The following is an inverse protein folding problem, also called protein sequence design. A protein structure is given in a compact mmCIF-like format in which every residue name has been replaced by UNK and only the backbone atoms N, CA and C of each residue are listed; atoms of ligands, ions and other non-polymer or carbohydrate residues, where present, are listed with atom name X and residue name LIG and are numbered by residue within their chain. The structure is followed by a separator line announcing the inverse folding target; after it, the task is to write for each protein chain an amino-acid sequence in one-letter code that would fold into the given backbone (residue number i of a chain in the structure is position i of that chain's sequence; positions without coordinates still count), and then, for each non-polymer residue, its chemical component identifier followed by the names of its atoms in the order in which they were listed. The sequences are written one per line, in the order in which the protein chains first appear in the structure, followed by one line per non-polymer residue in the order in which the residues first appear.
data_IF_712890812778
#
_entry.id   IF_712890812778
#
_cell.length_a   1.000
_cell.length_b   1.000
_cell.length_c   1.000
_cell.angle_alpha   90.00
_cell.angle_beta   90.00
_cell.angle_gamma   90.00
#
_symmetry.space_group_name_H-M   'P 1'
#
loop_
_entity.id
_entity.type
_entity.pdbx_description
1 polymer ?
#
# COMPACT_ATOMS: atom_id res chain seq x y z
N UNK A 1 -3.89 -49.64 -35.37
CA UNK A 1 -4.94 -50.25 -34.52
C UNK A 1 -4.94 -49.31 -33.40
N UNK A 2 -5.21 -48.38 -33.36
CA UNK A 2 -7.23 -47.88 -33.01
C UNK A 2 -7.30 -48.43 -31.50
N UNK A 3 -7.66 -47.54 -30.38
CA UNK A 3 -8.70 -47.10 -29.38
C UNK A 3 -8.21 -46.22 -28.86
N UNK A 4 -8.69 -45.33 -28.24
CA UNK A 4 -9.83 -44.56 -28.10
C UNK A 4 -10.31 -44.53 -26.71
N UNK A 5 -9.57 -43.19 -26.35
CA UNK A 5 -9.73 -42.67 -24.31
C UNK A 5 -10.76 -41.86 -24.97
N UNK A 6 -11.75 -41.67 -24.87
CA UNK A 6 -13.08 -40.61 -24.64
C UNK A 6 -13.70 -40.73 -23.62
N UNK A 7 -13.69 -40.07 -22.48
CA UNK A 7 -14.31 -39.97 -21.47
C UNK A 7 -14.57 -38.44 -21.07
N UNK A 8 -15.07 -37.75 -21.23
CA UNK A 8 -15.67 -36.78 -21.58
C UNK A 8 -16.81 -36.89 -19.69
N UNK A 9 -16.63 -36.22 -18.74
CA UNK A 9 -17.37 -35.93 -18.20
C UNK A 9 -17.20 -34.84 -17.03
N UNK A 10 -18.54 -33.79 -16.80
CA UNK A 10 -18.71 -32.61 -16.92
C UNK A 10 -17.69 -31.71 -16.14
N UNK A 11 -17.58 -30.54 -16.58
CA UNK A 11 -17.22 -29.45 -15.65
C UNK A 11 -18.27 -29.00 -14.79
N UNK A 12 -17.64 -29.28 -13.27
CA UNK A 12 -18.26 -29.20 -11.92
C UNK A 12 -18.93 -27.66 -11.76
N UNK A 13 -19.26 -27.03 -11.29
CA UNK A 13 -19.99 -25.90 -11.30
C UNK A 13 -19.58 -25.42 -9.87
N UNK A 14 -19.19 -25.94 -9.06
CA UNK A 14 -19.22 -26.14 -7.54
C UNK A 14 -17.45 -26.50 -7.07
N UNK A 15 -16.86 -25.88 -7.69
CA UNK A 15 -15.44 -25.53 -6.54
C UNK A 15 -15.33 -24.12 -6.04
N UNK A 16 -15.51 -24.39 -4.76
CA UNK A 16 -15.35 -23.20 -4.05
C UNK A 16 -13.61 -22.84 -3.87
N UNK A 17 -12.86 -24.25 -4.04
CA UNK A 17 -11.37 -23.98 -4.05
C UNK A 17 -11.07 -23.58 -5.58
N UNK A 18 -11.07 -21.61 -5.02
CA UNK A 18 -10.17 -20.92 -5.74
C UNK A 18 -9.13 -20.30 -4.65
N UNK A 19 -9.22 -21.36 -3.48
CA UNK A 19 -8.37 -20.38 -2.15
C UNK A 19 -6.79 -20.81 -2.82
N UNK A 20 -6.31 -19.84 -3.56
CA UNK A 20 -5.14 -18.89 -3.16
C UNK A 20 -4.63 -18.82 -2.23
N UNK A 21 -3.89 -20.00 -1.29
CA UNK A 21 -2.77 -19.76 -0.06
C UNK A 21 -2.30 -18.04 -0.63
N UNK A 22 -2.97 -17.31 -0.24
CA UNK A 22 -1.92 -16.43 0.26
C UNK A 22 -0.58 -16.32 1.16
N UNK A 23 0.45 -16.33 0.60
CA UNK A 23 0.99 -16.46 1.74
C UNK A 23 1.06 -15.41 2.56
N UNK A 24 0.89 -15.32 4.01
CA UNK A 24 0.15 -14.57 4.46
C UNK A 24 1.89 -13.81 5.07
N UNK A 25 3.24 -14.16 4.73
CA UNK A 25 4.39 -13.71 4.85
C UNK A 25 4.92 -12.75 3.87
N UNK A 26 4.06 -13.44 2.45
CA UNK A 26 4.23 -12.58 1.48
C UNK A 26 3.64 -11.32 1.45
N UNK A 27 2.37 -11.35 1.70
CA UNK A 27 1.61 -9.91 1.54
C UNK A 27 1.56 -9.15 3.43
N UNK A 28 2.16 -9.29 4.71
CA UNK A 28 2.58 -8.44 5.18
C UNK A 28 3.93 -7.95 4.47
N UNK A 29 4.73 -8.34 3.90
CA UNK A 29 6.49 -7.94 3.27
C UNK A 29 5.65 -6.94 2.04
N UNK A 30 4.46 -7.16 1.38
CA UNK A 30 3.93 -6.45 0.33
C UNK A 30 3.94 -5.06 1.01
N UNK A 31 2.59 -4.90 2.11
CA UNK A 31 2.51 -4.08 3.25
C UNK A 31 3.91 -2.83 3.22
N UNK A 32 4.37 -3.79 4.01
CA UNK A 32 5.82 -3.27 4.76
C UNK A 32 6.53 -2.37 3.64
N UNK A 33 6.67 -3.08 2.61
CA UNK A 33 7.22 -2.39 1.46
C UNK A 33 6.50 -1.44 0.82
N UNK A 34 5.63 -1.23 0.93
CA UNK A 34 4.64 -0.18 0.27
C UNK A 34 5.05 0.80 1.42
N UNK A 35 4.76 0.57 2.75
CA UNK A 35 5.15 1.58 3.77
C UNK A 35 6.24 2.36 3.94
N UNK A 36 7.75 1.53 3.40
CA UNK A 36 8.93 1.96 3.29
C UNK A 36 9.14 2.18 2.39
N UNK A 37 8.45 2.08 1.06
CA UNK A 37 8.64 2.24 0.00
C UNK A 37 10.26 2.02 -0.79
N UNK A 38 10.15 0.41 -0.47
CA UNK A 38 10.99 0.01 -0.74
C UNK A 38 11.71 -0.45 -1.76
N UNK A 39 10.38 -0.61 -2.95
CA UNK A 39 10.64 -0.46 -4.74
C UNK A 39 9.27 -0.18 -5.03
N UNK A 40 9.30 -0.38 -6.68
CA UNK A 40 8.20 -0.09 -7.55
C UNK A 40 6.69 -0.06 -6.88
N UNK A 41 6.20 0.55 -6.93
CA UNK A 41 4.39 0.82 -6.39
C UNK A 41 3.95 0.11 -6.91
N UNK A 42 3.97 -0.72 -7.74
CA UNK A 42 2.76 -1.20 -8.54
C UNK A 42 2.83 -3.03 -8.60
N UNK A 43 3.80 -3.07 -8.33
CA UNK A 43 3.72 -4.99 -7.41
C UNK A 43 2.75 -4.99 -5.73
N UNK A 44 3.50 -3.96 -5.44
CA UNK A 44 3.11 -3.67 -3.69
C UNK A 44 1.57 -3.19 -3.44
N UNK A 45 0.89 -2.39 -4.55
CA UNK A 45 -0.55 -2.32 -4.70
C UNK A 45 -1.07 -3.04 -5.06
N UNK A 46 -0.70 -3.83 -6.17
CA UNK A 46 -1.75 -4.84 -6.44
C UNK A 46 -1.57 -6.13 -5.51
N UNK A 47 -0.56 -6.47 -5.27
CA UNK A 47 -0.68 -7.44 -4.06
C UNK A 47 -1.75 -7.03 -2.44
N UNK A 48 -1.17 -6.14 -2.20
CA UNK A 48 -2.35 -5.16 -1.57
C UNK A 48 -3.65 -5.24 -1.35
N UNK A 49 -3.79 -5.15 -2.26
CA UNK A 49 -5.82 -5.06 -3.09
C UNK A 49 -6.46 -6.25 -3.20
N UNK A 50 -5.50 -7.22 -3.09
CA UNK A 50 -6.00 -8.79 -3.42
C UNK A 50 -6.06 -9.39 -2.24
N UNK A 51 -5.52 -8.91 -1.21
CA UNK A 51 -5.84 -9.92 0.24
C UNK A 51 -7.11 -9.07 0.65
N UNK A 52 -7.97 -10.11 1.10
CA UNK A 52 -9.44 -9.93 1.87
C UNK A 52 -8.90 -8.98 3.28
N UNK A 53 -10.14 -8.62 3.62
CA UNK A 53 -10.01 -8.34 5.08
C UNK A 53 -10.33 -8.81 6.17
N UNK A 54 -10.66 -10.21 5.95
CA UNK A 54 -11.25 -11.02 7.13
C UNK A 54 -10.59 -11.67 8.28
N UNK A 55 -9.33 -11.86 7.50
CA UNK A 55 -8.13 -12.42 8.16
C UNK A 55 -6.54 -12.03 8.56
N UNK A 56 -7.03 -10.67 7.75
CA UNK A 56 -5.26 -10.18 7.43
C UNK A 56 -4.15 -10.16 8.81
N UNK A 57 -3.36 -9.65 8.76
CA UNK A 57 -2.40 -9.32 9.06
C UNK A 57 -2.41 -7.91 9.17
N UNK A 58 -2.55 -6.61 10.17
CA UNK A 58 -2.55 -5.10 9.79
C UNK A 58 -1.07 -5.07 9.92
N UNK A 59 -0.18 -3.58 9.41
CA UNK A 59 0.47 -3.54 9.24
C UNK A 59 -0.05 -1.35 9.99
N UNK A 60 1.19 -1.50 10.98
CA UNK A 60 0.90 -0.01 11.39
C UNK A 60 1.67 1.12 10.52
N UNK A 61 1.12 1.91 10.12
CA UNK A 61 1.98 3.14 9.67
C UNK A 61 2.59 4.00 10.93
N UNK A 62 3.85 4.29 10.93
CA UNK A 62 4.09 5.02 12.25
C UNK A 62 4.47 6.29 11.33
N UNK A 63 4.78 7.48 11.97
CA UNK A 63 5.59 8.57 11.59
C UNK A 63 7.16 8.62 11.20
N UNK A 64 7.58 7.63 11.61
CA UNK A 64 9.16 7.58 11.26
C UNK A 64 9.47 7.23 9.67
N UNK A 65 8.27 6.20 9.43
CA UNK A 65 8.08 5.43 8.06
C UNK A 65 7.65 6.73 6.98
N UNK A 66 6.71 7.40 7.78
CA UNK A 66 6.63 8.64 6.69
C UNK A 66 7.79 9.57 6.49
N UNK A 67 7.94 10.02 7.69
CA UNK A 67 8.98 11.16 7.76
C UNK A 67 10.46 10.44 6.90
N UNK A 68 10.66 9.36 6.94
CA UNK A 68 11.67 8.69 5.88
C UNK A 68 11.29 8.82 4.29
N UNK A 69 10.13 8.11 3.61
CA UNK A 69 9.75 8.92 2.69
C UNK A 69 9.77 10.17 1.92
N UNK A 70 8.95 11.19 2.98
CA UNK A 70 9.69 12.54 3.08
C UNK A 70 10.95 12.39 2.77
N UNK A 71 11.54 12.46 3.56
CA UNK A 71 12.93 12.59 3.63
C UNK A 71 13.97 11.86 2.16
N UNK A 72 13.84 10.65 1.52
CA UNK A 72 14.15 10.27 0.89
C UNK A 72 13.62 11.17 -0.59
N UNK A 73 12.12 11.71 -0.41
CA UNK A 73 11.75 12.31 -1.84
C UNK A 73 12.61 14.15 -1.65
N UNK A 74 12.55 14.39 -0.53
CA UNK A 74 13.65 16.02 -0.48
C UNK A 74 15.12 15.44 -0.90
N UNK A 75 15.75 14.21 -0.71
CA UNK A 75 16.97 14.09 -0.93
C UNK A 75 17.26 13.72 -2.65
N UNK A 76 15.88 13.35 -3.43
CA UNK A 76 16.34 12.85 -4.69
C UNK A 76 16.26 11.59 -4.58
N UNK A 77 15.94 10.84 -4.21
CA UNK A 77 16.40 9.62 -4.10
C UNK A 77 14.46 8.58 -3.97
N UNK A 78 13.44 9.59 -4.23
CA UNK A 78 12.40 9.06 -4.59
C UNK A 78 11.82 10.46 -5.47
N UNK A 79 10.70 9.94 -6.38
CA UNK A 79 10.39 10.83 -7.07
C UNK A 79 9.09 11.61 -6.35
N UNK A 80 8.81 12.62 -5.79
CA UNK A 80 8.25 13.56 -5.27
C UNK A 80 6.83 13.06 -6.28
N UNK A 81 6.57 13.11 -7.37
CA UNK A 81 5.72 13.14 -8.25
C UNK A 81 4.80 11.83 -8.46
N UNK A 82 5.64 10.70 -7.63
CA UNK A 82 5.21 9.29 -7.06
C UNK A 82 4.14 9.29 -5.90
N UNK A 83 4.93 10.58 -4.95
CA UNK A 83 4.41 10.57 -3.55
C UNK A 83 2.94 10.49 -3.32
N UNK A 84 1.90 11.53 -3.97
CA UNK A 84 0.77 10.98 -4.19
C UNK A 84 -0.32 9.86 -4.19
N UNK A 85 0.71 8.77 -5.36
CA UNK A 85 0.21 7.93 -5.84
C UNK A 85 0.57 6.50 -4.65
N UNK A 86 1.60 6.90 -4.09
CA UNK A 86 2.31 5.92 -3.04
C UNK A 86 0.88 6.53 -1.56
N UNK A 87 0.79 7.81 -1.36
CA UNK A 87 -0.56 8.62 -0.07
C UNK A 87 -1.84 7.71 -0.63
N UNK A 88 -2.14 7.84 -1.51
CA UNK A 88 -3.33 7.22 -2.06
C UNK A 88 -3.62 5.91 -1.63
N UNK A 89 -2.76 5.28 -2.07
CA UNK A 89 -2.54 3.63 -2.09
C UNK A 89 -2.74 3.23 -0.34
N UNK A 90 -1.66 3.82 0.29
CA UNK A 90 -1.62 3.61 1.57
C UNK A 90 -3.07 4.24 2.73
N UNK A 91 -3.21 5.19 1.86
CA UNK A 91 -4.68 5.57 2.33
C UNK A 91 -6.02 4.82 2.15
N UNK A 92 -6.34 3.77 0.59
CA UNK A 92 -7.53 3.45 0.47
C UNK A 92 -7.25 1.73 0.92
N UNK A 93 -5.56 1.54 1.71
CA UNK A 93 -5.81 -0.22 2.29
C UNK A 93 -6.06 -0.09 3.69
N UNK A 94 -7.22 -1.16 3.80
CA UNK A 94 -8.15 -1.21 5.27
C UNK A 94 -6.74 -2.11 5.92
N UNK A 95 -5.84 -2.62 5.60
CA UNK A 95 -4.51 -2.97 6.21
C UNK A 95 -4.25 -2.39 6.97
N UNK A 96 -3.89 -1.11 6.79
CA UNK A 96 -2.81 -0.48 6.94
C UNK A 96 -3.73 0.38 8.54
N UNK A 97 -3.09 0.18 9.34
CA UNK A 97 -3.65 0.98 10.95
C UNK A 97 -2.31 1.78 11.18
N UNK A 98 -3.21 2.87 11.58
CA UNK A 98 -2.40 4.45 12.14
C UNK A 98 -2.86 4.48 13.64
N UNK A 99 -1.53 4.24 14.02
CA UNK A 99 -1.32 4.54 15.58
C UNK A 99 -2.36 5.80 16.07
N UNK A 100 -3.05 5.10 17.65
CA UNK A 100 -3.92 6.85 17.68
C UNK A 100 -3.23 7.39 18.22
N UNK A 101 -2.06 7.80 18.47
CA UNK A 101 -1.53 8.87 18.86
C UNK A 101 -1.06 10.14 17.43
N UNK A 102 -0.65 9.19 16.40
CA UNK A 102 0.08 9.87 15.74
C UNK A 102 -1.23 10.29 14.20
N UNK A 103 -2.45 9.41 14.62
CA UNK A 103 -3.61 9.24 13.41
C UNK A 103 -3.96 10.84 12.72
N UNK A 104 -4.29 11.94 13.60
CA UNK A 104 -4.73 13.20 13.08
C UNK A 104 -3.79 13.76 12.21
N UNK A 105 -2.27 13.53 12.17
CA UNK A 105 -1.12 14.37 11.88
C UNK A 105 -1.04 13.12 10.47
N UNK A 106 -1.06 11.86 10.78
CA UNK A 106 -0.65 11.28 9.34
C UNK A 106 -1.64 10.82 8.47
N UNK A 107 -3.05 10.55 9.05
CA UNK A 107 -4.33 11.06 7.88
C UNK A 107 -4.40 12.11 7.63
N UNK A 108 -4.64 13.21 8.10
CA UNK A 108 -3.89 14.86 7.46
C UNK A 108 -2.77 14.58 6.59
N UNK A 109 -1.63 14.19 6.41
CA UNK A 109 -0.85 14.21 5.78
C UNK A 109 -0.78 13.40 4.24
N UNK A 110 -1.44 12.05 4.68
CA UNK A 110 -1.79 11.26 3.52
C UNK A 110 -3.08 12.14 2.48
N UNK A 111 -3.94 12.56 3.66
CA UNK A 111 -5.39 12.90 2.43
C UNK A 111 -4.27 14.35 1.54
N UNK A 112 -3.61 14.98 2.31
CA UNK A 112 -3.72 16.44 1.65
C UNK A 112 -2.18 16.36 1.15
N UNK A 113 -1.44 14.83 0.80
CA UNK A 113 -0.47 13.98 -0.39
C UNK A 113 -1.03 13.81 -1.45
N UNK A 114 -2.12 13.29 -1.22
CA UNK A 114 -2.60 11.70 -2.00
C UNK A 114 -3.72 12.81 -2.83
N UNK A 115 -3.84 13.81 -2.31
CA UNK A 115 -5.36 14.83 -3.49
C UNK A 115 -4.17 16.19 -3.44
N UNK A 116 -2.89 16.42 -4.72
CA UNK A 116 -2.78 18.03 -4.35
C UNK A 116 -3.54 18.68 -5.65
N UNK A 117 -4.64 18.90 -5.86
CA UNK A 117 -5.46 18.89 -7.01
C UNK A 117 -6.40 20.31 -5.67
N UNK A 118 -6.81 19.46 -4.65
CA UNK A 118 -7.58 20.13 -3.75
C UNK A 118 -6.60 21.17 -3.05
N UNK A 119 -5.07 20.87 -2.86
CA UNK A 119 -4.58 21.66 -2.12
C UNK A 119 -3.18 22.43 -2.66
N UNK A 120 -1.97 22.31 -3.06
CA UNK A 120 -1.16 22.52 -3.22
C UNK A 120 0.02 20.87 -4.38
N UNK A 121 0.18 21.86 -5.33
CA UNK A 121 1.05 20.46 -6.08
C UNK A 121 2.58 20.20 -4.84
N UNK A 122 2.29 18.73 -5.27
CA UNK A 122 3.54 18.07 -4.74
C UNK A 122 5.15 18.42 -4.39
N UNK A 123 5.40 18.95 -3.74
CA UNK A 123 7.09 19.68 -3.98
C UNK A 123 7.67 19.03 -2.79
N UNK A 124 9.07 19.68 -2.72
CA UNK A 124 10.30 19.30 -1.94
C UNK A 124 9.89 20.48 -0.78
N UNK A 125 9.34 21.65 -1.31
CA UNK A 125 8.84 22.26 0.38
C UNK A 125 7.60 21.92 1.10
N UNK A 126 6.44 21.03 0.42
CA UNK A 126 5.35 20.52 1.26
C UNK A 126 5.86 19.57 1.74
N UNK A 127 7.13 18.42 1.31
CA UNK A 127 7.48 17.49 2.03
C UNK A 127 8.00 17.71 3.31
N UNK A 128 9.43 18.89 3.35
CA UNK A 128 9.37 19.97 4.66
C UNK A 128 8.65 19.83 5.28
N UNK A 129 7.57 20.79 5.13
CA UNK A 129 6.83 21.23 6.01
C UNK A 129 6.00 19.71 6.99
N UNK A 130 5.67 18.90 5.90
CA UNK A 130 5.58 17.65 6.94
C UNK A 130 6.25 17.02 7.37
N UNK A 131 7.42 17.56 7.19
CA UNK A 131 8.37 16.25 8.06
C UNK A 131 8.83 16.99 9.28
N UNK A 132 8.42 18.54 9.00
CA UNK A 132 8.78 19.20 10.43
C UNK A 132 7.63 19.44 11.33
N UNK A 133 6.17 19.31 10.74
CA UNK A 133 4.99 19.17 11.61
C UNK A 133 5.02 17.86 12.53
N UNK A 134 5.59 17.03 11.39
CA UNK A 134 5.85 15.45 12.69
C UNK A 134 6.86 15.58 12.96
N UNK A 135 7.58 16.69 13.73
CA UNK A 135 8.69 16.62 14.60
C UNK A 135 8.07 17.56 15.74
N UNK A 136 7.04 18.38 15.64
CA UNK A 136 6.65 19.38 16.00
C UNK A 136 4.91 18.45 16.78
N UNK A 137 4.38 17.60 16.34
CA UNK A 137 3.57 16.69 17.04
C UNK A 137 4.12 15.86 18.11
#
# INVERSE_FOLDING_TARGET
MQKECEDHSPADPRSPDGMRYCDPSGECRALIGLIHWESSLDGPIGAANHCDADDRPSVRLDRDAVRDILQRCVSGQLNVLELPRWAEAVHMLDCVEIDEVDRDVLTQCLFEVSTPELFEPITVDVCRRWIRRMEEA
#
